data_IF_652070723059
#
_entry.id   IF_652070723059
#
_cell.length_a   1.000
_cell.length_b   1.000
_cell.length_c   1.000
_cell.angle_alpha   90.00
_cell.angle_beta   90.00
_cell.angle_gamma   90.00
#
_symmetry.space_group_name_H-M   'P 1'
#
loop_
_entity.id
_entity.type
_entity.pdbx_description
1 polymer ?
#
# COMPACT_ATOMS: atom_id res chain seq x y z
N UNK A 1 22.39 11.75 -4.14
CA UNK A 1 20.76 11.79 -4.76
C UNK A 1 20.60 13.04 -5.30
N UNK A 2 20.63 12.89 -6.79
CA UNK A 2 20.09 14.34 -7.02
C UNK A 2 18.53 14.08 -7.36
N UNK A 3 18.00 14.88 -7.19
CA UNK A 3 16.15 15.15 -7.13
C UNK A 3 15.97 16.04 -8.56
N UNK A 4 15.35 15.37 -9.22
CA UNK A 4 14.40 16.06 -10.05
C UNK A 4 13.07 15.88 -9.85
N UNK A 5 12.59 17.45 -9.46
CA UNK A 5 11.22 17.73 -8.42
C UNK A 5 10.39 17.90 -9.72
N UNK A 6 9.36 17.05 -10.16
CA UNK A 6 8.67 17.95 -11.21
C UNK A 6 7.49 18.26 -9.90
N UNK A 7 7.31 19.26 -9.51
CA UNK A 7 6.55 20.12 -9.01
C UNK A 7 5.81 21.18 -9.92
N UNK A 8 4.96 20.26 -11.01
CA UNK A 8 3.41 20.92 -11.45
C UNK A 8 2.33 21.21 -10.42
N UNK A 9 2.55 22.64 -10.29
CA UNK A 9 1.58 22.93 -9.30
C UNK A 9 0.26 23.18 -9.25
N UNK A 10 -0.24 22.37 -10.54
CA UNK A 10 -1.58 21.39 -10.26
C UNK A 10 -1.41 20.32 -10.42
N UNK A 11 -2.55 19.55 -9.62
CA UNK A 11 -1.73 17.71 -9.60
C UNK A 11 -2.90 17.63 -10.71
N UNK A 12 -2.30 16.65 -11.57
CA UNK A 12 -3.59 16.15 -12.57
C UNK A 12 -3.77 15.19 -12.29
N UNK A 13 -5.04 15.08 -12.69
CA UNK A 13 -5.76 13.40 -13.20
C UNK A 13 -4.70 12.19 -13.60
N UNK A 14 -5.38 10.82 -13.22
CA UNK A 14 -4.73 9.99 -13.58
C UNK A 14 -4.52 9.53 -14.90
N UNK A 15 -5.51 10.57 -16.07
CA UNK A 15 -5.32 9.65 -17.17
C UNK A 15 -4.09 10.81 -17.76
N UNK A 16 -3.25 11.34 -17.19
CA UNK A 16 -1.75 12.35 -18.18
C UNK A 16 -0.71 11.81 -17.39
N UNK A 17 -1.17 10.33 -16.76
CA UNK A 17 0.09 9.85 -15.59
C UNK A 17 0.62 9.06 -16.86
N UNK A 18 0.65 8.67 -18.35
CA UNK A 18 1.01 7.78 -19.26
C UNK A 18 2.13 9.35 -20.17
N UNK A 19 1.55 10.32 -20.10
CA UNK A 19 2.05 11.44 -20.63
C UNK A 19 3.54 11.65 -19.46
N UNK A 20 3.12 11.90 -18.20
CA UNK A 20 3.77 12.27 -17.38
C UNK A 20 5.27 11.24 -17.62
N UNK A 21 4.67 10.27 -17.02
CA UNK A 21 5.95 9.37 -17.53
C UNK A 21 6.64 9.39 -18.45
N UNK A 22 5.97 9.43 -19.49
CA UNK A 22 7.26 9.76 -20.65
C UNK A 22 7.97 10.88 -20.38
N UNK A 23 7.22 12.02 -20.27
CA UNK A 23 8.16 13.07 -20.20
C UNK A 23 9.13 13.09 -19.00
N UNK A 24 8.82 12.24 -18.05
CA UNK A 24 9.93 11.96 -17.03
C UNK A 24 10.80 11.26 -17.47
N UNK A 25 10.89 10.19 -18.08
CA UNK A 25 11.55 9.08 -19.09
C UNK A 25 12.65 10.06 -19.70
N UNK A 26 12.29 10.88 -20.87
CA UNK A 26 12.86 11.80 -21.77
C UNK A 26 14.05 13.04 -21.43
N UNK A 27 13.17 13.51 -19.96
CA UNK A 27 13.96 14.32 -18.84
C UNK A 27 15.32 13.48 -18.25
N UNK A 28 15.20 12.26 -17.94
CA UNK A 28 15.98 11.89 -17.06
C UNK A 28 17.01 10.97 -18.75
N UNK A 29 16.58 10.50 -19.73
CA UNK A 29 17.50 10.64 -20.89
C UNK A 29 18.46 11.60 -21.60
N UNK A 30 17.98 12.93 -21.39
CA UNK A 30 18.38 14.04 -22.29
C UNK A 30 19.36 14.73 -21.14
N UNK A 31 18.82 14.54 -19.18
CA UNK A 31 19.98 14.98 -18.37
C UNK A 31 21.67 15.00 -18.24
N UNK A 32 22.10 16.20 -18.57
CA UNK A 32 23.71 15.60 -18.40
C UNK A 32 24.14 14.95 -17.10
N UNK A 33 22.97 15.17 -16.26
CA UNK A 33 23.48 14.53 -14.56
C UNK A 33 23.41 13.33 -14.54
N UNK A 34 21.91 13.12 -15.42
CA UNK A 34 21.86 11.47 -15.08
C UNK A 34 22.44 10.03 -15.78
N UNK A 35 23.33 9.28 -15.61
CA UNK A 35 23.86 8.16 -15.90
C UNK A 35 22.66 7.14 -15.83
N UNK A 36 21.89 6.92 -16.85
CA UNK A 36 20.66 6.67 -17.00
C UNK A 36 21.00 5.11 -16.47
N UNK A 37 22.26 4.55 -16.87
CA UNK A 37 22.65 2.68 -17.11
C UNK A 37 22.95 2.71 -15.15
N UNK A 38 23.45 3.51 -14.80
CA UNK A 38 24.34 2.98 -13.44
C UNK A 38 23.57 3.81 -12.33
N UNK A 39 22.45 5.05 -12.27
CA UNK A 39 22.04 5.72 -11.65
C UNK A 39 20.66 5.22 -10.99
N UNK A 40 20.51 4.40 -9.85
CA UNK A 40 19.31 4.31 -9.52
C UNK A 40 18.50 5.17 -9.52
N UNK A 41 17.24 4.65 -9.63
CA UNK A 41 16.22 6.19 -9.69
C UNK A 41 14.82 5.63 -8.71
N UNK A 42 14.57 6.30 -7.40
CA UNK A 42 13.50 6.28 -6.89
C UNK A 42 12.42 7.48 -7.21
N UNK A 43 11.17 6.63 -7.71
CA UNK A 43 10.32 7.42 -8.25
C UNK A 43 8.99 6.79 -7.45
N UNK A 44 8.40 8.19 -7.08
CA UNK A 44 7.34 8.26 -6.40
C UNK A 44 5.81 8.63 -7.50
N UNK A 45 4.90 7.17 -7.35
CA UNK A 45 3.60 7.81 -7.68
C UNK A 45 2.56 8.37 -6.44
N UNK A 46 2.27 9.53 -6.30
CA UNK A 46 1.39 9.34 -5.54
C UNK A 46 0.20 10.37 -6.50
N UNK A 47 -1.03 9.67 -6.75
CA UNK A 47 -1.98 10.55 -8.03
C UNK A 47 -3.65 9.83 -7.53
N UNK A 48 -4.70 10.06 -8.60
CA UNK A 48 -6.00 9.38 -7.74
C UNK A 48 -6.55 10.71 -7.14
N UNK A 49 -6.36 11.45 -6.61
CA UNK A 49 -6.89 12.38 -5.51
C UNK A 49 -7.97 13.35 -6.32
N UNK A 50 -7.49 13.54 -7.38
CA UNK A 50 -8.46 14.32 -8.59
C UNK A 50 -9.59 13.73 -8.91
N UNK A 51 -9.02 12.13 -9.55
CA UNK A 51 -9.94 11.32 -10.16
C UNK A 51 -10.86 10.97 -8.80
N UNK A 52 -10.67 11.15 -7.98
CA UNK A 52 -12.03 11.21 -6.28
C UNK A 52 -12.61 11.96 -6.55
N UNK A 53 -11.86 13.12 -6.26
CA UNK A 53 -12.73 14.91 -6.29
C UNK A 53 -13.49 15.09 -7.48
N UNK A 54 -13.74 14.91 -8.43
CA UNK A 54 -14.35 14.65 -9.80
C UNK A 54 -15.42 13.54 -10.10
N UNK A 55 -14.87 12.30 -9.37
CA UNK A 55 -15.75 11.55 -9.76
C UNK A 55 -17.17 11.87 -10.03
N UNK A 56 -17.74 12.58 -8.94
CA UNK A 56 -18.99 12.76 -8.92
C UNK A 56 -19.71 13.76 -10.15
N UNK A 57 -19.31 14.22 -11.08
CA UNK A 57 -19.20 14.63 -12.40
C UNK A 57 -19.13 13.91 -13.40
N UNK A 58 -18.07 12.80 -13.09
CA UNK A 58 -17.88 11.72 -14.26
C UNK A 58 -17.65 10.64 -13.99
N UNK A 59 -18.01 9.73 -13.38
CA UNK A 59 -18.07 8.14 -12.29
C UNK A 59 -17.25 7.48 -13.56
N UNK A 60 -17.56 7.73 -14.65
CA UNK A 60 -16.88 6.88 -16.04
C UNK A 60 -15.52 7.16 -16.32
N UNK A 61 -15.82 7.92 -16.58
CA UNK A 61 -14.37 8.66 -16.84
C UNK A 61 -13.29 8.67 -15.34
N UNK A 62 -13.63 8.41 -14.60
CA UNK A 62 -13.04 8.44 -12.75
C UNK A 62 -13.54 7.36 -12.12
N UNK A 63 -13.51 6.06 -12.91
CA UNK A 63 -13.81 4.48 -12.24
C UNK A 63 -12.50 4.80 -11.63
N UNK A 64 -12.49 3.23 -10.76
CA UNK A 64 -11.52 2.66 -10.76
C UNK A 64 -10.69 2.03 -11.57
N UNK A 65 -11.22 1.77 -12.33
CA UNK A 65 -11.20 0.93 -13.68
C UNK A 65 -9.85 1.31 -14.53
N UNK A 66 -10.16 2.95 -14.66
CA UNK A 66 -9.54 4.01 -14.96
C UNK A 66 -8.23 4.43 -14.24
N UNK A 67 -8.61 4.56 -12.87
CA UNK A 67 -8.00 4.98 -12.06
C UNK A 67 -6.74 3.91 -12.78
N UNK A 68 -6.75 2.72 -12.06
CA UNK A 68 -5.87 1.52 -11.98
C UNK A 68 -5.03 1.34 -13.70
N UNK A 69 -5.78 1.43 -14.33
CA UNK A 69 -5.68 1.40 -16.19
C UNK A 69 -4.15 3.01 -16.42
N UNK A 70 -4.39 3.91 -15.58
CA UNK A 70 -3.69 4.98 -15.77
C UNK A 70 -2.00 4.86 -15.32
N UNK A 71 -2.54 4.28 -13.94
CA UNK A 71 -1.53 4.09 -13.19
C UNK A 71 -0.62 2.72 -13.71
N UNK A 72 -1.44 1.76 -14.63
CA UNK A 72 -0.47 0.69 -14.89
C UNK A 72 0.58 1.29 -16.18
N UNK A 73 -0.36 2.13 -17.07
CA UNK A 73 0.25 2.17 -18.37
C UNK A 73 1.23 3.21 -17.52
N UNK A 74 1.47 4.47 -16.91
CA UNK A 74 2.88 4.56 -16.47
C UNK A 74 4.03 3.33 -16.00
N UNK A 75 3.19 2.43 -14.88
CA UNK A 75 4.47 1.59 -14.74
C UNK A 75 4.97 1.23 -15.91
N UNK A 76 4.18 0.46 -16.95
CA UNK A 76 4.61 0.00 -17.99
C UNK A 76 5.35 0.62 -18.85
N UNK A 77 5.35 2.06 -18.99
CA UNK A 77 6.28 3.03 -19.39
C UNK A 77 7.57 2.69 -19.12
N UNK A 78 7.77 2.99 -17.59
CA UNK A 78 8.65 2.98 -16.95
C UNK A 78 9.80 1.64 -17.14
N UNK A 79 9.36 0.01 -16.94
CA UNK A 79 9.85 -1.13 -16.91
C UNK A 79 9.94 -1.41 -18.52
N UNK A 80 9.54 -0.11 -19.27
CA UNK A 80 10.22 -0.44 -20.88
C UNK A 80 11.35 0.39 -21.00
N UNK A 81 11.17 1.45 -20.48
CA UNK A 81 12.41 2.67 -20.72
C UNK A 81 13.56 3.03 -19.78
N UNK A 82 12.95 2.24 -18.37
CA UNK A 82 13.85 2.81 -17.50
C UNK A 82 14.69 1.62 -16.99
N UNK A 83 16.00 1.15 -16.84
CA UNK A 83 17.19 0.84 -16.12
C UNK A 83 17.27 1.23 -14.74
N UNK A 84 17.31 0.31 -13.40
CA UNK A 84 17.66 0.47 -12.08
C UNK A 84 16.19 1.06 -11.36
N UNK A 85 15.44 0.93 -11.52
CA UNK A 85 13.98 1.99 -11.17
C UNK A 85 13.61 1.42 -9.29
N UNK A 86 13.34 1.64 -8.51
CA UNK A 86 12.47 2.13 -7.71
C UNK A 86 11.01 2.62 -7.24
N UNK A 87 10.13 2.07 -7.97
CA UNK A 87 8.53 2.83 -8.36
C UNK A 87 8.18 2.90 -6.77
N UNK A 88 7.78 3.51 -5.83
CA UNK A 88 6.75 3.66 -4.93
C UNK A 88 5.37 4.38 -5.54
N UNK A 89 4.47 3.15 -5.31
CA UNK A 89 2.98 3.67 -5.55
C UNK A 89 2.58 4.14 -4.49
N UNK A 90 1.86 4.76 -4.14
CA UNK A 90 1.37 5.38 -2.84
C UNK A 90 -0.15 5.63 -2.90
N UNK A 91 -0.82 4.98 -2.36
CA UNK A 91 -2.25 4.93 -1.49
C UNK A 91 -2.58 6.01 -1.60
N UNK A 92 -4.10 6.42 -2.59
CA UNK A 92 -4.44 7.72 -2.23
C UNK A 92 -5.50 7.74 -0.67
N UNK A 93 -5.34 9.00 -0.38
CA UNK A 93 -5.75 8.98 0.80
C UNK A 93 -7.58 8.94 0.90
N UNK A 94 -8.26 8.67 2.25
CA UNK A 94 -10.02 9.18 1.65
C UNK A 94 -10.40 9.94 1.80
N UNK A 95 -11.08 10.47 1.30
CA UNK A 95 -11.05 12.12 0.91
C UNK A 95 -12.62 12.49 1.75
N UNK A 96 -13.48 11.67 1.93
CA UNK A 96 -14.61 11.76 3.13
C UNK A 96 -14.79 11.85 4.05
N UNK A 97 -13.61 11.10 4.51
CA UNK A 97 -13.60 11.69 6.10
C UNK A 97 -12.56 13.43 6.30
N UNK A 98 -12.08 13.71 5.64
CA UNK A 98 -11.92 14.93 5.19
C UNK A 98 -12.77 15.66 5.38
N UNK A 99 -13.44 15.63 4.74
CA UNK A 99 -14.92 16.38 4.88
C UNK A 99 -15.60 16.62 6.45
N UNK A 100 -15.73 15.03 7.03
CA UNK A 100 -16.62 15.07 8.01
C UNK A 100 -15.55 15.69 9.59
N UNK A 101 -14.14 15.60 9.41
CA UNK A 101 -13.28 15.69 10.61
C UNK A 101 -13.51 17.44 10.70
N UNK A 102 -13.62 18.36 10.06
CA UNK A 102 -13.63 19.50 9.61
C UNK A 102 -14.38 20.53 10.97
N UNK A 103 -15.37 19.82 11.18
CA UNK A 103 -16.48 20.60 12.14
C UNK A 103 -16.98 22.21 12.46
N UNK A 104 -17.10 22.11 10.81
CA UNK A 104 -17.29 23.12 9.92
C UNK A 104 -16.54 24.62 9.79
N UNK A 105 -15.26 23.84 10.30
CA UNK A 105 -14.13 25.21 9.83
C UNK A 105 -13.39 25.22 8.73
N UNK A 106 -13.66 24.25 7.68
CA UNK A 106 -13.50 24.59 6.35
C UNK A 106 -15.26 23.90 5.92
N UNK A 107 -16.18 24.71 6.75
CA UNK A 107 -17.45 24.37 6.24
C UNK A 107 -17.92 25.69 5.77
N UNK A 108 -18.55 25.42 4.72
CA UNK A 108 -19.34 26.77 4.06
C UNK A 108 -19.04 28.07 3.09
N UNK A 109 -17.71 28.69 3.67
CA UNK A 109 -17.23 29.46 2.20
C UNK A 109 -15.64 28.55 1.65
N UNK A 110 -15.11 28.17 2.47
CA UNK A 110 -14.40 27.20 1.54
C UNK A 110 -14.70 25.91 0.83
N UNK A 111 -15.87 24.97 1.13
CA UNK A 111 -15.73 24.32 0.39
C UNK A 111 -16.61 24.57 -1.17
N UNK A 112 -17.22 26.11 -1.39
CA UNK A 112 -17.35 26.80 -2.38
C UNK A 112 -15.85 27.09 -3.42
N UNK A 113 -15.19 27.38 -2.72
CA UNK A 113 -13.87 27.62 -2.99
C UNK A 113 -13.01 26.55 -3.14
N UNK A 114 -13.13 24.99 -2.79
CA UNK A 114 -12.37 23.98 -2.92
C UNK A 114 -12.70 23.54 -4.91
N UNK A 115 -11.84 23.33 -5.40
CA UNK A 115 -12.04 22.34 -6.72
C UNK A 115 -12.29 21.53 -7.11
N UNK A 116 -12.94 20.89 -5.53
CA UNK A 116 -13.52 19.57 -5.44
C UNK A 116 -15.34 19.63 -5.62
N UNK A 117 -15.56 18.88 -6.76
CA UNK A 117 -16.77 18.75 -6.88
C UNK A 117 -17.63 17.89 -6.16
N UNK A 118 -17.08 16.49 -6.14
CA UNK A 118 -17.68 15.61 -5.31
C UNK A 118 -17.88 16.26 -3.97
N UNK A 119 -17.20 17.63 -3.33
CA UNK A 119 -17.21 18.32 -2.08
C UNK A 119 -19.00 19.31 -1.71
N UNK A 120 -18.87 19.93 -3.09
CA UNK A 120 -19.94 20.95 -3.37
C UNK A 120 -20.81 20.05 -3.75
N UNK A 121 -21.11 19.07 -4.11
CA UNK A 121 -22.21 17.99 -4.42
C UNK A 121 -23.02 17.38 -2.76
N UNK A 122 -22.18 16.87 -2.23
CA UNK A 122 -22.43 16.18 -1.28
C UNK A 122 -22.50 16.85 -0.04
N UNK A 123 -22.10 18.04 -0.04
CA UNK A 123 -22.99 19.23 1.53
C UNK A 123 -23.93 18.50 2.29
N UNK A 124 -25.44 17.46 1.38
CA UNK A 124 -26.43 17.40 1.93
C UNK A 124 -27.07 16.08 1.82
N UNK A 125 -25.67 15.46 1.40
CA UNK A 125 -26.51 13.66 0.92
C UNK A 125 -25.03 12.66 1.53
N UNK A 126 -25.51 12.16 2.98
CA UNK A 126 -24.55 11.06 3.09
C UNK A 126 -24.29 9.78 2.10
N UNK A 127 -25.70 9.65 1.15
CA UNK A 127 -25.34 8.25 0.06
C UNK A 127 -23.65 8.71 -0.53
N UNK A 128 -24.03 9.73 -1.35
CA UNK A 128 -22.96 10.28 -2.03
C UNK A 128 -21.76 10.33 -1.29
N UNK A 129 -21.37 10.41 0.24
CA UNK A 129 -20.08 10.26 1.01
C UNK A 129 -19.85 8.83 0.83
N UNK A 130 -21.22 8.18 0.96
CA UNK A 130 -20.60 6.27 1.42
C UNK A 130 -20.00 6.02 -0.16
N UNK A 131 -20.50 6.73 -1.27
CA UNK A 131 -20.19 6.22 -2.81
C UNK A 131 -18.55 6.39 -2.66
N UNK A 132 -18.43 7.51 -2.19
CA UNK A 132 -17.06 8.15 -2.02
C UNK A 132 -16.10 7.45 -1.67
N UNK A 133 -16.52 7.11 -0.44
CA UNK A 133 -15.94 5.79 -0.24
C UNK A 133 -15.79 4.84 -0.54
N UNK A 134 -16.25 4.07 -1.30
CA UNK A 134 -16.07 2.73 -1.33
C UNK A 134 -15.59 2.85 -2.74
N UNK A 135 -15.92 4.10 -3.83
CA UNK A 135 -14.97 4.07 -4.87
C UNK A 135 -13.20 4.34 -4.21
N UNK A 136 -12.77 5.30 -2.93
CA UNK A 136 -11.65 5.51 -2.74
C UNK A 136 -10.90 3.91 -2.35
N UNK A 137 -11.94 2.73 -1.56
CA UNK A 137 -11.23 1.50 -1.67
C UNK A 137 -11.06 1.00 -2.53
N UNK A 138 -11.92 1.45 -3.53
CA UNK A 138 -11.32 0.28 -4.70
C UNK A 138 -10.39 1.07 -5.65
N UNK A 139 -10.30 2.05 -5.54
CA UNK A 139 -8.53 2.58 -6.08
C UNK A 139 -7.54 2.05 -5.03
N UNK A 140 -7.68 1.98 -3.71
CA UNK A 140 -6.42 1.62 -2.68
C UNK A 140 -5.98 -0.03 -3.27
N UNK A 141 -7.55 -0.89 -3.29
CA UNK A 141 -7.83 -2.05 -3.81
C UNK A 141 -6.82 -2.26 -5.20
N UNK A 142 -7.98 -1.81 -6.09
CA UNK A 142 -6.66 -1.64 -7.15
C UNK A 142 -5.40 -1.62 -7.10
N UNK A 143 -4.97 -0.82 -7.32
CA UNK A 143 -3.34 -0.77 -6.82
C UNK A 143 -2.50 -1.29 -5.82
N UNK A 144 -3.21 -1.81 -5.04
CA UNK A 144 -2.23 -3.05 -3.70
C UNK A 144 -1.73 -4.03 -4.45
N UNK A 145 -2.21 -4.21 -5.94
CA UNK A 145 -1.75 -5.79 -6.45
C UNK A 145 -0.10 -5.67 -7.33
N UNK A 146 -0.30 -4.46 -7.87
CA UNK A 146 1.14 -3.54 -8.29
C UNK A 146 2.33 -4.51 -7.63
N UNK A 147 2.56 -4.59 -6.52
CA UNK A 147 3.98 -5.11 -5.94
C UNK A 147 4.27 -6.75 -6.38
N UNK A 148 2.81 -7.32 -6.67
CA UNK A 148 2.82 -8.72 -6.71
C UNK A 148 2.95 -8.98 -8.17
N UNK A 149 2.33 -8.06 -8.93
CA UNK A 149 2.31 -7.97 -10.45
C UNK A 149 4.00 -9.04 -10.80
N UNK A 150 3.23 -10.11 -11.87
CA UNK A 150 4.54 -11.03 -12.71
C UNK A 150 5.52 -10.10 -13.24
N UNK A 151 4.53 -9.68 -14.32
CA UNK A 151 5.28 -8.34 -15.17
C UNK A 151 6.86 -7.84 -14.38
N UNK A 152 6.48 -7.40 -13.47
CA UNK A 152 7.36 -6.23 -12.89
C UNK A 152 8.77 -6.94 -11.97
N UNK A 153 8.39 -8.14 -12.17
CA UNK A 153 9.45 -9.57 -11.38
C UNK A 153 10.12 -10.06 -11.97
N UNK A 154 10.29 -9.42 -13.48
CA UNK A 154 10.80 -10.45 -14.34
C UNK A 154 12.14 -9.92 -14.34
N UNK A 155 12.80 -8.71 -13.91
CA UNK A 155 14.20 -7.59 -13.77
C UNK A 155 14.14 -7.70 -12.49
N UNK A 156 15.55 -7.86 -12.50
CA UNK A 156 16.40 -7.54 -10.83
C UNK A 156 16.40 -6.31 -10.82
N UNK A 157 16.49 -5.17 -11.91
CA UNK A 157 16.83 -3.67 -11.61
C UNK A 157 15.62 -2.87 -12.02
N UNK A 158 14.42 -3.59 -11.65
CA UNK A 158 13.04 -3.25 -11.65
C UNK A 158 11.99 -3.41 -10.32
N UNK A 159 11.83 -2.63 -10.37
CA UNK A 159 10.62 -2.57 -8.76
C UNK A 159 9.27 -2.12 -8.89
N UNK A 160 8.46 -2.23 -8.21
CA UNK A 160 6.97 -1.71 -7.76
C UNK A 160 6.51 -2.23 -6.40
N UNK A 161 6.41 -1.03 -5.50
CA UNK A 161 6.48 -1.14 -4.00
C UNK A 161 5.15 0.10 -3.40
N UNK A 162 4.30 -0.87 -3.43
CA UNK A 162 3.28 -0.13 -2.70
C UNK A 162 3.40 0.51 -1.36
N UNK A 163 2.52 1.48 -1.37
CA UNK A 163 2.97 2.47 -0.21
C UNK A 163 1.48 2.73 0.39
N UNK A 164 1.11 1.78 1.44
CA UNK A 164 -0.28 2.01 1.93
C UNK A 164 -0.39 2.53 2.99
N UNK A 165 0.53 3.41 3.27
CA UNK A 165 -0.03 4.47 4.93
C UNK A 165 -1.14 5.60 4.80
N UNK A 166 -1.87 5.67 3.73
CA UNK A 166 -2.85 6.42 3.88
C UNK A 166 -4.36 5.23 3.88
N UNK A 167 -4.23 4.25 4.18
CA UNK A 167 -5.74 3.13 4.01
C UNK A 167 -6.75 3.61 4.96
N UNK A 168 -5.87 3.30 6.09
CA UNK A 168 -6.40 3.56 7.64
C UNK A 168 -5.95 4.75 8.00
N UNK A 169 -5.64 5.45 7.12
CA UNK A 169 -5.75 7.66 7.78
C UNK A 169 -7.21 8.11 8.34
N UNK A 170 -6.97 8.39 9.55
CA UNK A 170 -8.14 9.40 10.25
C UNK A 170 -7.48 11.37 10.05
N UNK A 171 -8.40 11.93 10.18
CA UNK A 171 -8.27 13.51 9.94
C UNK A 171 -6.84 13.59 11.23
N UNK A 172 -5.77 13.97 11.28
CA UNK A 172 -5.15 14.49 12.31
C UNK A 172 -6.21 15.31 13.62
N UNK A 173 -6.50 15.17 14.41
CA UNK A 173 -6.78 15.55 16.01
C UNK A 173 -5.02 16.76 16.67
N UNK A 174 -6.20 17.75 17.27
CA UNK A 174 -5.01 18.69 17.76
C UNK A 174 -5.85 18.47 19.25
N UNK A 175 -4.97 19.20 20.65
CA UNK A 175 -4.79 18.99 21.23
C UNK A 175 -6.44 19.15 22.08
N UNK A 176 -6.84 19.48 21.51
CA UNK A 176 -8.85 19.91 22.13
C UNK A 176 -9.45 18.67 21.50
N UNK A 177 -8.90 17.74 20.77
CA UNK A 177 -9.73 16.40 20.04
C UNK A 177 -10.77 17.13 18.89
N UNK A 178 -10.34 18.44 18.67
CA UNK A 178 -10.72 18.38 17.27
C UNK A 178 -10.06 18.23 16.05
N UNK A 179 -10.70 18.26 14.67
CA UNK A 179 -9.12 18.24 13.53
C UNK A 179 -8.07 19.59 13.53
N UNK A 180 -7.00 18.82 13.36
CA UNK A 180 -5.74 19.70 13.13
C UNK A 180 -6.08 20.24 11.96
N UNK A 181 -6.48 21.32 11.37
CA UNK A 181 -6.52 21.64 10.07
C UNK A 181 -5.26 22.02 9.40
N UNK A 182 -4.11 22.48 10.50
CA UNK A 182 -2.58 23.02 10.20
C UNK A 182 -2.01 21.63 9.02
N UNK A 183 -2.26 21.02 8.86
CA UNK A 183 -1.77 20.06 8.03
C UNK A 183 -2.08 20.37 6.56
N UNK A 184 -3.37 21.00 6.66
CA UNK A 184 -3.89 21.32 5.30
C UNK A 184 -3.07 22.39 4.80
N UNK A 185 -3.48 22.97 3.45
CA UNK A 185 -3.32 24.05 3.20
C UNK A 185 -4.81 25.23 3.11
N UNK A 186 -4.27 26.36 3.15
CA UNK A 186 -5.82 27.13 2.70
C UNK A 186 -7.43 26.74 2.59
N UNK A 187 -6.62 25.84 1.28
CA UNK A 187 -7.86 25.31 0.39
C UNK A 187 -8.60 23.75 1.08
N UNK A 188 -7.51 23.85 2.55
CA UNK A 188 -8.37 22.05 2.95
C UNK A 188 -8.06 21.21 2.40
N UNK A 189 -7.61 21.06 1.07
CA UNK A 189 -7.50 19.79 0.36
C UNK A 189 -5.76 19.65 0.10
N UNK A 190 -4.78 20.59 0.22
CA UNK A 190 -3.78 20.54 -0.63
C UNK A 190 -3.06 20.14 1.35
N UNK A 191 -2.05 19.28 0.93
CA UNK A 191 -1.29 19.16 2.37
C UNK A 191 -0.14 20.44 2.45
N UNK A 192 -0.53 20.99 3.56
CA UNK A 192 0.61 22.38 3.97
C UNK A 192 2.17 21.90 3.78
N UNK A 193 3.06 22.81 4.11
CA UNK A 193 4.53 22.24 4.52
C UNK A 193 4.69 21.28 5.63
N UNK A 194 3.82 21.67 6.48
CA UNK A 194 3.64 20.53 7.83
C UNK A 194 3.23 19.09 7.17
N UNK A 195 2.11 19.05 6.59
CA UNK A 195 1.93 17.89 6.04
C UNK A 195 2.77 17.35 5.17
N UNK A 196 3.07 17.59 4.35
CA UNK A 196 4.15 17.08 3.27
C UNK A 196 5.34 16.55 3.72
N UNK A 197 5.31 16.99 5.34
CA UNK A 197 6.94 16.85 5.77
C UNK A 197 5.92 15.79 6.60
N UNK A 198 5.32 15.19 7.28
CA UNK A 198 4.53 14.03 7.57
C UNK A 198 4.86 12.93 6.71
N UNK A 199 4.15 13.03 5.41
CA UNK A 199 3.97 12.52 4.03
C UNK A 199 5.43 12.01 3.93
N UNK A 200 6.43 12.39 3.50
CA UNK A 200 8.13 12.15 3.48
C UNK A 200 8.28 11.47 5.07
N UNK A 201 8.08 11.43 5.96
CA UNK A 201 8.26 10.68 7.17
C UNK A 201 7.54 9.48 6.68
N UNK A 202 6.56 8.93 6.63
CA UNK A 202 5.18 8.13 6.41
C UNK A 202 5.55 7.29 5.00
N UNK A 203 6.35 7.72 3.82
CA UNK A 203 6.82 7.12 2.54
C UNK A 203 8.08 6.66 3.11
N UNK A 204 8.95 7.21 3.93
CA UNK A 204 10.69 6.55 4.01
C UNK A 204 10.27 5.72 4.98
N UNK A 205 9.52 5.46 6.04
CA UNK A 205 9.28 4.75 7.20
C UNK A 205 8.51 3.22 6.47
N UNK A 206 7.53 3.73 5.62
CA UNK A 206 7.30 2.47 4.56
C UNK A 206 7.95 1.32 3.53
N UNK A 207 9.10 2.45 3.18
CA UNK A 207 9.99 2.28 2.80
C UNK A 207 10.37 1.20 3.02
N UNK A 208 10.99 1.28 4.57
CA UNK A 208 11.62 0.14 5.50
C UNK A 208 11.19 -0.86 5.71
N UNK A 209 9.31 -0.85 5.86
CA UNK A 209 8.84 -1.80 6.21
C UNK A 209 8.91 -3.12 5.10
N UNK A 210 8.72 -4.49 5.36
CA UNK A 210 8.90 -5.37 4.39
C UNK A 210 6.90 -5.32 3.73
N UNK A 211 7.24 -5.88 2.50
CA UNK A 211 5.76 -6.31 2.04
C UNK A 211 5.00 -7.34 2.46
N UNK A 212 3.63 -6.54 2.82
CA UNK A 212 3.11 -7.59 3.70
C UNK A 212 2.62 -7.63 4.68
N UNK A 213 3.56 -6.49 5.24
CA UNK A 213 3.69 -5.71 6.83
C UNK A 213 3.66 -4.34 6.98
N UNK A 214 3.52 -3.97 5.75
CA UNK A 214 3.68 -1.99 6.01
C UNK A 214 2.65 -1.67 6.58
N UNK A 215 2.74 -0.55 7.27
CA UNK A 215 2.07 0.33 8.35
C UNK A 215 1.04 1.23 6.73
N UNK A 216 -0.25 0.84 7.20
CA UNK A 216 -1.21 1.14 6.95
C UNK A 216 -2.03 2.15 7.02
N UNK A 217 -1.61 3.04 8.18
CA UNK A 217 -1.71 4.51 8.67
C UNK A 217 -1.22 5.62 8.79
N UNK A 218 -1.40 6.77 9.04
CA UNK A 218 -0.06 7.73 9.29
C UNK A 218 -0.68 8.65 10.30
N UNK A 219 0.37 8.76 11.39
CA UNK A 219 0.13 9.10 12.53
C UNK A 219 0.60 10.62 12.82
N UNK A 220 0.05 11.89 12.31
CA UNK A 220 0.11 13.03 12.26
C UNK A 220 0.71 14.12 13.25
N UNK A 221 1.82 13.79 14.21
CA UNK A 221 2.28 14.46 15.25
C UNK A 221 2.92 15.24 15.02
N UNK A 222 3.73 15.39 13.64
CA UNK A 222 4.71 15.97 13.15
C UNK A 222 6.00 15.96 14.49
N UNK A 223 6.11 15.17 14.65
CA UNK A 223 7.43 14.76 14.99
C UNK A 223 8.78 13.75 14.24
N UNK A 224 9.68 14.57 14.43
CA UNK A 224 10.76 13.88 13.91
C UNK A 224 11.27 12.46 14.47
N UNK A 225 10.88 12.25 15.90
CA UNK A 225 11.43 11.10 16.35
C UNK A 225 11.04 10.13 15.59
N UNK A 226 9.77 9.89 14.93
CA UNK A 226 9.36 8.89 13.81
C UNK A 226 9.96 8.29 13.06
N UNK A 227 11.10 9.26 12.69
CA UNK A 227 12.18 8.31 11.22
C UNK A 227 12.83 7.49 11.89
N UNK A 228 12.29 6.04 10.72
CA UNK A 228 13.45 5.42 11.23
C UNK A 228 14.54 5.13 10.39
N UNK A 229 15.11 4.54 10.94
CA UNK A 229 16.75 4.25 10.62
C UNK A 229 17.28 2.98 10.07
N UNK A 230 17.74 2.48 9.25
CA UNK A 230 18.30 1.19 8.64
C UNK A 230 19.33 0.65 9.72
N UNK A 231 18.84 -0.72 9.50
CA UNK A 231 19.80 -1.30 10.58
C UNK A 231 20.22 -2.13 10.00
N UNK A 232 21.88 -2.87 10.79
CA UNK A 232 22.87 -3.75 9.70
C UNK A 232 21.76 -4.95 10.01
N UNK A 233 20.63 -5.71 10.44
CA UNK A 233 19.80 -6.42 9.42
C UNK A 233 19.26 -5.91 8.75
N UNK A 234 18.36 -4.95 8.95
CA UNK A 234 17.52 -4.85 7.83
C UNK A 234 18.35 -3.11 6.59
N UNK A 235 19.42 -3.36 6.05
CA UNK A 235 19.93 -1.97 5.42
C UNK A 235 19.15 -1.17 4.19
N UNK A 236 18.48 -2.17 3.43
CA UNK A 236 17.62 -2.43 2.32
C UNK A 236 16.25 -1.72 2.55
N UNK A 237 15.89 -1.12 1.25
CA UNK A 237 14.44 -0.55 1.52
C UNK A 237 13.96 -2.06 0.36
N UNK A 238 12.47 -2.01 1.01
CA UNK A 238 11.82 -3.35 0.83
C UNK A 238 11.03 -3.39 0.01
N UNK A 239 11.49 -4.64 -1.34
CA UNK A 239 11.00 -5.14 -1.79
C UNK A 239 10.05 -6.46 -1.93
N UNK A 240 9.14 -6.67 -2.79
CA UNK A 240 8.41 -8.07 -2.61
C UNK A 240 10.12 -9.24 -2.33
N UNK A 241 10.72 -9.18 -2.78
CA UNK A 241 11.75 -10.27 -3.33
C UNK A 241 12.45 -10.39 -1.71
N UNK A 242 12.78 -9.13 -0.87
CA UNK A 242 13.35 -9.54 -0.08
C UNK A 242 12.80 -9.10 1.71
N UNK A 243 10.94 -9.31 1.10
CA UNK A 243 10.50 -9.67 2.08
C UNK A 243 10.14 -10.72 3.38
N UNK A 244 10.45 -11.53 2.06
CA UNK A 244 10.46 -13.42 2.51
C UNK A 244 8.89 -14.15 2.19
N UNK A 245 8.15 -13.17 1.84
CA UNK A 245 6.37 -13.81 1.39
C UNK A 245 6.46 -14.69 0.53
N UNK A 246 7.62 -14.58 -0.60
CA UNK A 246 7.88 -15.58 -1.63
C UNK A 246 9.02 -17.02 -1.02
N UNK A 247 9.28 -16.85 0.25
CA UNK A 247 9.57 -18.25 0.79
C UNK A 247 9.07 -18.66 1.76
N UNK A 248 7.96 -18.23 2.28
CA UNK A 248 6.91 -18.58 3.02
C UNK A 248 5.62 -18.63 2.34
N UNK A 249 5.36 -18.59 0.83
CA UNK A 249 4.67 -19.58 0.49
C UNK A 249 5.00 -20.41 -0.66
N UNK A 250 6.52 -21.10 -0.33
CA UNK A 250 7.00 -21.64 -1.09
C UNK A 250 6.80 -22.74 -0.59
N UNK A 251 6.79 -22.83 1.08
CA UNK A 251 7.40 -23.45 2.51
C UNK A 251 5.71 -23.76 2.46
N UNK A 252 4.74 -22.85 2.22
CA UNK A 252 3.61 -23.62 2.90
C UNK A 252 2.92 -24.37 1.51
N UNK A 253 3.37 -24.53 0.60
CA UNK A 253 2.78 -25.71 -0.51
C UNK A 253 3.33 -26.73 -0.23
N UNK A 254 2.38 -27.58 0.43
CA UNK A 254 3.04 -29.52 0.99
C UNK A 254 3.04 -29.48 -0.55
N UNK A 255 4.47 -30.18 -0.62
CA UNK A 255 4.69 -31.33 -1.80
C UNK A 255 4.34 -32.30 -1.75
N UNK A 256 2.76 -32.27 -2.72
CA UNK A 256 2.03 -33.36 -2.54
C UNK A 256 0.98 -33.21 -3.57
N UNK A 257 1.69 -33.89 -4.48
CA UNK A 257 0.91 -35.05 -5.01
C UNK A 257 1.74 -36.25 -6.63
N UNK A 258 2.37 -36.40 -6.27
CA UNK A 258 3.51 -37.72 -6.68
C UNK A 258 2.78 -39.39 -6.43
N UNK A 259 1.14 -39.15 -6.66
CA UNK A 259 0.37 -40.67 -6.48
C UNK A 259 0.82 -41.24 -7.81
N UNK A 260 1.75 -41.97 -7.26
CA UNK A 260 1.98 -43.13 -8.58
C UNK A 260 0.62 -44.20 -8.97
N UNK A 261 -0.07 -44.22 -10.01
CA UNK A 261 -0.85 -44.87 -10.55
C UNK A 261 -0.45 -46.68 -10.39
N UNK A 262 -1.62 -46.97 -9.15
CA UNK A 262 -1.13 -48.36 -9.03
C UNK A 262 -2.12 -48.87 -11.01
N UNK A 263 -1.87 -49.52 -11.80
CA UNK A 263 -2.28 -50.23 -13.00
C UNK A 263 -2.72 -51.31 -12.10
N UNK A 264 -4.11 -51.58 -12.17
CA UNK A 264 -4.35 -52.77 -11.74
C UNK A 264 -4.83 -53.61 -12.83
N UNK A 265 -3.93 -54.44 -13.15
CA UNK A 265 -4.07 -55.59 -13.99
C UNK A 265 -5.21 -56.39 -13.25
N UNK A 266 -6.52 -56.81 -13.49
CA UNK A 266 -7.31 -58.07 -13.47
C UNK A 266 -7.17 -59.34 -12.27
N UNK A 267 -8.38 -59.13 -11.57
CA UNK A 267 -8.35 -60.59 -10.81
C UNK A 267 -8.94 -60.45 -9.29
N UNK A 268 -10.18 -60.70 -9.31
CA UNK A 268 -10.80 -61.20 -7.91
C UNK A 268 -10.16 -61.47 -6.62
N UNK A 269 -10.12 -60.81 -5.40
CA UNK A 269 -9.92 -61.17 -4.35
C UNK A 269 -10.17 -60.12 -3.20
N UNK A 270 -10.72 -60.40 -2.71
CA UNK A 270 -11.16 -59.53 -1.10
C UNK A 270 -10.00 -59.49 -0.10
N UNK A 271 -9.35 -58.14 -0.12
CA UNK A 271 -8.62 -58.12 1.46
C UNK A 271 -8.94 -57.03 2.09
N UNK A 272 -9.61 -57.12 3.07
CA UNK A 272 -9.92 -56.32 4.86
C UNK A 272 -8.28 -55.71 5.10
N UNK A 273 -8.66 -54.46 5.17
CA UNK A 273 -7.75 -53.38 5.78
C UNK A 273 -8.09 -52.33 6.24
N UNK A 274 -9.24 -52.13 7.27
CA UNK A 274 -9.29 -51.11 8.67
C UNK A 274 -8.26 -51.45 9.70
N UNK A 275 -7.21 -51.00 9.85
CA UNK A 275 -6.54 -50.70 11.27
C UNK A 275 -5.69 -49.88 11.28
N UNK A 276 -4.89 -49.41 10.37
CA UNK A 276 -3.46 -48.63 10.96
C UNK A 276 -3.36 -47.25 10.72
N UNK A 277 -4.64 -46.36 10.75
CA UNK A 277 -4.61 -45.21 11.86
C UNK A 277 -5.09 -44.41 12.97
N UNK A 278 -4.97 -45.63 13.86
CA UNK A 278 -5.23 -45.20 15.17
C UNK A 278 -4.08 -45.27 16.43
N UNK A 279 -3.44 -46.22 16.02
CA UNK A 279 -2.23 -46.88 16.52
C UNK A 279 -1.13 -45.81 17.11
N UNK A 280 -1.02 -44.51 16.27
CA UNK A 280 -0.10 -43.56 15.64
C UNK A 280 -0.34 -42.65 16.64
N UNK A 281 -1.65 -42.28 17.56
CA UNK A 281 -2.19 -41.60 18.24
C UNK A 281 -1.74 -41.91 19.10
N UNK A 282 -1.89 -43.17 20.22
CA UNK A 282 -1.76 -43.37 21.15
C UNK A 282 -0.13 -43.58 21.81
N UNK A 283 0.88 -43.60 20.77
CA UNK A 283 2.48 -43.50 21.53
C UNK A 283 2.97 -42.44 21.60
N UNK A 284 2.16 -40.69 20.86
CA UNK A 284 2.74 -39.93 21.52
C UNK A 284 2.22 -39.03 22.19
N UNK A 285 0.99 -39.32 23.03
CA UNK A 285 0.47 -39.17 24.04
C UNK A 285 0.80 -39.49 25.86
N UNK A 286 1.69 -40.46 25.88
CA UNK A 286 1.88 -40.90 27.15
C UNK A 286 3.45 -40.68 27.78
N UNK A 287 4.35 -39.40 26.92
CA UNK A 287 5.68 -38.80 27.97
C UNK A 287 4.79 -37.72 28.15
N UNK A 288 4.67 -37.10 29.19
CA UNK A 288 4.40 -36.32 30.27
C UNK A 288 3.55 -36.57 31.60
N UNK A 289 4.30 -37.03 32.60
CA UNK A 289 4.53 -36.51 34.12
C UNK A 289 5.17 -37.47 34.98
N UNK A 290 5.92 -36.97 35.79
CA UNK A 290 6.11 -37.20 37.07
C UNK A 290 6.98 -36.02 37.44
N UNK A 291 6.53 -35.42 38.47
CA UNK A 291 7.21 -35.11 39.86
C UNK A 291 6.23 -33.67 40.14
N UNK A 292 5.34 -33.59 41.57
CA UNK A 292 4.64 -32.13 42.16
C UNK A 292 5.63 -32.19 43.33
N UNK A 293 5.30 -31.30 44.46
CA UNK A 293 4.92 -29.61 44.81
C UNK A 293 5.55 -29.37 45.75
N UNK A 294 5.57 -28.20 46.09
CA UNK A 294 5.21 -26.81 46.90
C UNK A 294 6.15 -25.80 46.86
N UNK A 295 5.60 -24.39 46.70
CA UNK A 295 4.55 -24.43 47.99
C UNK A 295 3.99 -22.80 47.51
N UNK A 296 2.97 -22.27 47.76
CA UNK A 296 2.45 -20.60 47.80
C UNK A 296 3.40 -19.89 48.48
N UNK A 297 3.40 -18.78 48.22
CA UNK A 297 3.12 -17.41 49.01
C UNK A 297 2.60 -16.44 47.89
N UNK A 298 1.34 -15.99 48.42
CA UNK A 298 0.68 -14.56 48.36
C UNK A 298 1.93 -13.42 48.62
N UNK A 299 1.14 -12.02 47.56
CA UNK A 299 1.53 -10.56 48.12
C UNK A 299 1.52 -9.66 47.38
N UNK A 300 -0.14 -9.15 47.15
CA UNK A 300 -0.29 -8.28 46.04
C UNK A 300 0.57 -6.60 47.40
N UNK A 301 0.61 -5.81 46.39
CA UNK A 301 0.48 -4.54 46.55
C UNK A 301 0.30 -3.76 45.44
#
# INVERSE_FOLDING_TARGET
MKELDEYKGTSLPGRDMPTQARDLVDRMKNSPEIDLEKDWKLITLFVGSNDLCHYCENPKAHSAEEYVRHVQQALDIFYEELPRAFINVVEVMELAGLHQGHGGKCGTPLAAQSNCTCFKRSQENFLEMQELKKVNWNFQSGVSKFSYWHQYLQREDFTVVVQPFFRNTLVPLNERGGADLTFFSEDCLHFSARGQAELAIALWNNMLEPVGHKTTSNNFTYSRTKLKCPSAESPYLHTLRNSRLLQEQAEAVPDALSWAVPVATGGSGLVIGISAAMAWKALKGRRKTENHPISLNTVSF
#
